data_IF_924405319054
#
_entry.id   IF_924405319054
#
_cell.length_a   1.000
_cell.length_b   1.000
_cell.length_c   1.000
_cell.angle_alpha   90.00
_cell.angle_beta   90.00
_cell.angle_gamma   90.00
#
_symmetry.space_group_name_H-M   'P 1'
#
loop_
_entity.id
_entity.type
_entity.pdbx_description
1 polymer ?
#
# COMPACT_ATOMS: atom_id res chain seq x y z
N UNK A 1 10.66 13.61 -8.55
CA UNK A 1 10.74 13.24 -7.75
C UNK A 1 11.99 12.66 -7.40
N UNK A 2 12.45 13.41 -7.37
CA UNK A 2 12.98 13.04 -6.82
C UNK A 2 14.00 12.10 -6.98
N UNK A 3 14.46 12.99 -7.21
CA UNK A 3 15.25 12.52 -7.47
C UNK A 3 16.46 12.04 -6.23
N UNK A 4 15.62 11.27 -6.67
CA UNK A 4 15.88 10.51 -4.74
C UNK A 4 16.64 9.28 -5.73
N UNK A 5 17.69 8.50 -4.27
CA UNK A 5 18.01 7.76 -4.18
C UNK A 5 17.50 6.27 -4.88
N UNK A 6 17.35 5.62 -5.57
CA UNK A 6 16.53 4.24 -5.47
C UNK A 6 16.39 3.67 -4.33
N UNK A 7 15.90 3.16 -4.30
CA UNK A 7 15.50 1.92 -2.41
C UNK A 7 16.65 1.06 -3.19
N UNK A 8 17.09 0.82 -3.70
CA UNK A 8 18.00 -0.33 -4.72
C UNK A 8 19.54 -0.04 -4.27
N UNK A 9 19.80 1.50 -4.46
CA UNK A 9 21.04 1.80 -3.83
C UNK A 9 21.24 2.15 -2.57
N UNK A 10 20.14 1.90 -1.64
CA UNK A 10 20.27 1.75 0.02
C UNK A 10 20.26 0.19 0.42
N UNK A 11 20.88 -0.31 1.28
CA UNK A 11 20.93 -1.51 1.72
C UNK A 11 19.35 -2.07 2.26
N UNK A 12 18.65 -2.75 1.52
CA UNK A 12 17.68 -3.09 1.56
C UNK A 12 17.62 -4.13 2.76
N UNK A 13 16.60 -4.58 3.64
CA UNK A 13 17.24 -5.78 4.64
C UNK A 13 16.82 -6.75 3.63
N UNK A 14 17.41 -8.26 3.91
CA UNK A 14 17.53 -9.30 3.02
C UNK A 14 15.87 -9.82 2.27
N UNK A 15 14.77 -9.48 3.62
CA UNK A 15 13.67 -10.01 3.96
C UNK A 15 12.92 -9.43 2.74
N UNK A 16 13.30 -8.10 2.57
CA UNK A 16 12.17 -7.23 1.65
C UNK A 16 12.97 -7.35 0.27
N UNK A 17 14.31 -7.61 -0.25
CA UNK A 17 14.19 -7.41 -1.43
C UNK A 17 13.32 -8.55 -2.73
N UNK A 18 12.86 -9.77 -1.83
CA UNK A 18 11.61 -10.11 -2.86
C UNK A 18 10.78 -9.07 -3.07
N UNK A 19 10.32 -8.31 -2.59
CA UNK A 19 9.19 -7.45 -2.09
C UNK A 19 9.86 -6.03 -2.90
N UNK A 20 10.79 -5.63 -3.58
CA UNK A 20 11.38 -4.71 -4.00
C UNK A 20 10.65 -3.86 -4.81
N UNK A 21 10.21 -4.75 -6.19
CA UNK A 21 9.11 -4.36 -7.20
C UNK A 21 8.12 -3.81 -6.62
N UNK A 22 7.65 -3.64 -4.96
CA UNK A 22 6.30 -2.49 -4.97
C UNK A 22 6.91 -1.69 -4.52
N UNK A 23 8.00 -1.19 -4.09
CA UNK A 23 8.46 0.12 -3.91
C UNK A 23 8.18 1.32 -4.38
N UNK A 24 7.76 2.18 -3.93
CA UNK A 24 7.14 3.55 -4.95
C UNK A 24 5.77 3.82 -4.48
N UNK A 25 5.27 4.33 -5.63
CA UNK A 25 3.80 5.35 -5.94
C UNK A 25 3.26 4.78 -7.29
N UNK A 26 2.22 4.19 -6.79
CA UNK A 26 1.48 3.41 -7.76
C UNK A 26 -0.20 4.01 -7.67
N UNK A 27 -0.71 4.44 -9.23
CA UNK A 27 -1.82 5.14 -9.37
C UNK A 27 -2.37 4.75 -10.06
N UNK A 28 -3.65 4.90 -9.70
CA UNK A 28 -4.51 4.07 -10.79
C UNK A 28 -6.02 5.05 -10.73
N UNK A 29 -7.46 4.08 -11.37
CA UNK A 29 -8.61 4.43 -11.14
C UNK A 29 -9.55 3.25 -11.56
N UNK A 30 -10.58 3.22 -11.06
CA UNK A 30 -11.41 2.35 -10.77
C UNK A 30 -12.71 2.80 -10.62
N UNK A 31 -13.75 1.72 -10.88
CA UNK A 31 -15.40 2.41 -10.90
C UNK A 31 -15.81 1.34 -9.87
N UNK A 32 -16.67 1.60 -8.79
CA UNK A 32 -17.60 1.34 -8.10
C UNK A 32 -18.75 1.48 -8.16
N UNK A 33 -19.74 0.95 -7.68
CA UNK A 33 -21.09 0.78 -7.47
C UNK A 33 -22.17 -0.40 -7.14
N UNK A 34 -23.25 -0.20 -6.93
CA UNK A 34 -24.04 -1.42 -6.57
C UNK A 34 -25.63 -1.51 -7.22
N UNK A 35 -25.61 -2.72 -7.16
CA UNK A 35 -27.44 -2.93 -8.57
C UNK A 35 -27.84 -2.15 -8.14
N UNK A 36 -27.85 -1.30 -6.62
CA UNK A 36 -29.15 -0.53 -6.71
C UNK A 36 -28.69 1.56 -6.55
N UNK A 37 -27.42 1.22 -6.67
CA UNK A 37 -27.10 2.95 -6.82
C UNK A 37 -26.08 2.92 -8.06
N UNK A 38 -25.69 4.20 -8.34
CA UNK A 38 -25.25 4.71 -9.45
C UNK A 38 -23.59 4.18 -9.20
N UNK A 39 -23.36 3.77 -10.44
CA UNK A 39 -21.58 3.72 -10.31
C UNK A 39 -20.72 5.18 -10.58
N UNK A 40 -19.98 4.67 -10.03
CA UNK A 40 -19.14 5.58 -9.69
C UNK A 40 -17.53 6.07 -10.05
N UNK A 41 -16.89 6.79 -11.12
CA UNK A 41 -15.31 6.49 -11.13
C UNK A 41 -14.77 7.09 -9.46
N UNK A 42 -13.30 6.46 -9.31
CA UNK A 42 -12.75 6.59 -8.56
C UNK A 42 -10.88 6.69 -8.91
N UNK A 43 -10.64 7.40 -8.03
CA UNK A 43 -8.22 7.82 -8.17
C UNK A 43 -8.21 6.34 -7.22
N UNK A 44 -7.19 6.07 -7.21
CA UNK A 44 -6.17 5.22 -5.70
C UNK A 44 -4.91 5.68 -6.13
N UNK A 45 -3.93 5.67 -5.27
CA UNK A 45 -2.82 6.02 -4.90
C UNK A 45 -2.88 4.90 -3.98
N UNK A 46 -1.54 4.63 -4.22
CA UNK A 46 -0.75 3.03 -2.69
C UNK A 46 0.76 3.76 -3.13
N UNK A 47 1.32 3.74 -2.02
CA UNK A 47 2.35 4.05 -1.49
C UNK A 47 2.93 3.35 -0.34
N UNK A 48 4.58 2.69 -1.28
CA UNK A 48 4.78 1.83 -0.20
C UNK A 48 6.43 1.84 -0.64
N UNK A 49 7.13 1.81 1.22
CA UNK A 49 8.15 2.44 1.19
C UNK A 49 8.77 1.95 2.41
N UNK A 50 10.53 1.37 2.32
CA UNK A 50 10.63 0.46 3.46
C UNK A 50 11.98 1.36 4.06
N UNK A 51 12.45 1.19 5.25
CA UNK A 51 13.85 2.07 5.87
C UNK A 51 14.97 1.15 5.39
N UNK A 52 15.86 1.47 5.10
CA UNK A 52 16.94 0.72 5.10
C UNK A 52 17.29 0.11 6.37
N UNK A 53 17.40 -1.00 5.79
CA UNK A 53 18.11 -2.39 7.09
C UNK A 53 16.71 -2.51 8.06
N UNK A 54 15.62 -2.67 7.85
CA UNK A 54 13.93 -2.51 8.50
C UNK A 54 13.72 -3.56 7.77
N UNK A 55 13.08 -5.07 8.16
CA UNK A 55 12.40 -5.69 7.97
C UNK A 55 10.84 -6.08 7.24
N UNK A 56 10.71 -4.47 7.31
CA UNK A 56 8.87 -3.91 7.27
C UNK A 56 9.13 -3.16 6.02
N UNK A 57 7.70 -2.94 5.37
CA UNK A 57 7.41 -2.56 4.20
C UNK A 57 6.11 -1.68 4.64
N UNK A 58 6.60 0.17 4.60
CA UNK A 58 5.37 1.07 5.05
C UNK A 58 4.17 1.32 3.98
N UNK A 59 3.27 1.08 4.32
CA UNK A 59 2.16 1.09 3.44
C UNK A 59 0.86 2.29 3.45
N UNK A 60 0.36 2.99 2.64
CA UNK A 60 -0.79 3.66 2.40
C UNK A 60 -1.29 3.27 1.55
N UNK A 61 -2.54 4.17 1.53
CA UNK A 61 -3.74 4.01 0.10
C UNK A 61 -4.57 4.87 0.64
N UNK A 62 -4.54 5.45 -0.24
CA UNK A 62 -6.12 6.24 -0.34
C UNK A 62 -6.84 6.62 -1.66
N UNK A 63 -8.15 6.62 -1.64
CA UNK A 63 -9.23 6.93 -2.49
C UNK A 63 -9.84 8.10 -2.91
N UNK A 64 -10.59 8.51 -3.61
CA UNK A 64 -11.12 9.55 -3.90
C UNK A 64 -12.18 9.73 -5.33
N UNK A 65 -13.05 10.57 -5.15
CA UNK A 65 -13.72 10.46 -6.00
C UNK A 65 -13.42 11.30 -7.65
N UNK A 66 -13.19 10.76 -8.72
CA UNK A 66 -12.76 11.44 -9.90
C UNK A 66 -13.20 12.68 -10.29
N UNK A 67 -14.35 12.88 -9.83
CA UNK A 67 -15.09 14.32 -10.37
C UNK A 67 -15.32 15.17 -9.21
N UNK A 68 -14.98 15.33 -8.57
CA UNK A 68 -14.77 16.35 -7.10
C UNK A 68 -13.87 16.19 -6.45
N UNK A 69 -12.32 14.93 -6.14
CA UNK A 69 -11.16 15.21 -6.00
C UNK A 69 -11.83 14.56 -4.13
N UNK A 70 -13.28 14.60 -3.88
CA UNK A 70 -13.28 14.36 -2.53
C UNK A 70 -12.58 12.91 -1.93
N UNK A 71 -12.05 12.75 -0.71
CA UNK A 71 -11.54 12.11 -0.20
C UNK A 71 -12.54 10.99 -0.08
N UNK A 72 -12.56 9.55 -0.25
CA UNK A 72 -13.39 8.40 -0.17
C UNK A 72 -12.81 7.17 0.68
N UNK A 73 -11.67 6.73 0.84
CA UNK A 73 -11.22 5.47 1.90
C UNK A 73 -9.67 6.28 2.35
N UNK A 74 -9.12 5.79 3.02
CA UNK A 74 -7.85 5.68 3.12
C UNK A 74 -7.10 4.80 4.18
N UNK A 75 -6.38 4.23 3.83
CA UNK A 75 -5.82 3.02 5.00
C UNK A 75 -4.33 3.18 5.17
N UNK A 76 -3.76 2.82 6.11
CA UNK A 76 -1.86 2.51 6.57
C UNK A 76 -1.77 1.63 7.26
N UNK A 77 -0.40 1.16 7.16
CA UNK A 77 -0.11 0.08 7.78
C UNK A 77 1.57 -0.46 7.24
N UNK A 78 1.70 -2.01 7.87
CA UNK A 78 2.81 -2.27 7.69
C UNK A 78 3.09 -3.69 7.13
N UNK A 79 3.74 -3.89 6.52
CA UNK A 79 3.73 -5.41 5.48
C UNK A 79 5.52 -6.12 6.09
N UNK A 80 4.90 -6.78 6.96
CA UNK A 80 6.10 -7.72 7.44
C UNK A 80 6.54 -9.08 6.90
N UNK A 81 7.45 -9.07 5.73
CA UNK A 81 7.89 -10.37 5.48
C UNK A 81 8.67 -11.19 6.52
N UNK A 82 8.20 -12.36 6.62
CA UNK A 82 9.36 -13.10 7.63
C UNK A 82 9.87 -14.03 6.98
N UNK A 83 12.05 -14.21 7.36
CA UNK A 83 12.29 -15.16 6.75
C UNK A 83 11.72 -16.61 6.08
N UNK A 84 11.23 -17.37 7.05
CA UNK A 84 10.29 -18.73 6.82
C UNK A 84 9.23 -17.93 5.55
N UNK A 85 8.97 -17.00 4.81
CA UNK A 85 8.77 -17.06 3.70
C UNK A 85 6.83 -16.59 4.00
N UNK A 86 6.70 -16.65 4.97
CA UNK A 86 5.24 -15.98 5.68
C UNK A 86 5.20 -14.27 5.87
N UNK A 87 4.24 -13.92 5.88
CA UNK A 87 3.96 -12.13 5.48
C UNK A 87 2.80 -12.13 6.66
N UNK A 88 3.37 -10.88 7.40
CA UNK A 88 2.26 -10.25 8.22
C UNK A 88 1.64 -9.04 7.86
N UNK A 89 0.49 -8.68 7.34
CA UNK A 89 0.34 -7.43 7.05
C UNK A 89 -0.55 -6.61 8.15
N UNK A 90 -0.58 -5.42 8.72
CA UNK A 90 -1.59 -5.18 9.45
C UNK A 90 -2.00 -3.51 9.21
N UNK A 91 -3.26 -3.05 8.75
CA UNK A 91 -3.41 -2.28 8.60
C UNK A 91 -4.53 -1.68 9.68
N UNK A 92 -4.97 -0.47 9.40
CA UNK A 92 -5.32 0.66 9.88
C UNK A 92 -6.26 1.38 9.34
N UNK A 93 -7.70 1.08 8.80
CA UNK A 93 -8.73 1.93 7.85
C UNK A 93 -8.95 3.08 8.79
N UNK A 94 -9.46 3.90 7.40
CA UNK A 94 -9.93 5.50 7.88
C UNK A 94 -11.78 5.39 8.74
N UNK A 95 -12.01 4.43 8.43
CA UNK A 95 -13.64 3.59 8.90
C UNK A 95 -13.05 3.36 10.39
N UNK A 96 -11.77 3.53 10.89
CA UNK A 96 -11.60 2.67 12.18
C UNK A 96 -11.33 1.46 13.03
N UNK A 97 -11.56 0.65 11.50
CA UNK A 97 -10.75 -1.06 11.99
C UNK A 97 -9.71 -1.34 11.59
N UNK A 98 -9.27 -1.95 12.39
CA UNK A 98 -7.78 -2.91 12.32
C UNK A 98 -7.66 -3.94 11.25
N UNK A 99 -6.98 -4.29 11.13
CA UNK A 99 -6.68 -5.73 10.58
C UNK A 99 -5.34 -6.60 10.51
N UNK A 100 -5.28 -7.48 10.94
CA UNK A 100 -3.83 -7.92 10.90
C UNK A 100 -4.70 -9.69 10.00
N UNK A 101 -3.47 -9.51 8.90
CA UNK A 101 -3.87 -10.62 7.60
C UNK A 101 -2.00 -11.20 7.93
N UNK A 102 -2.43 -12.50 7.92
CA UNK A 102 -1.20 -13.45 7.64
C UNK A 102 -1.05 -14.51 6.43
N UNK A 103 -0.23 -14.35 5.74
CA UNK A 103 -0.35 -15.91 4.40
C UNK A 103 1.00 -15.96 3.93
N UNK A 104 1.29 -16.55 2.87
CA UNK A 104 2.46 -17.06 2.38
C UNK A 104 3.13 -16.24 0.85
N UNK A 105 4.08 -15.83 1.17
CA UNK A 105 4.98 -15.22 -0.31
C UNK A 105 4.93 -16.00 -1.25
#
# INVERSE_FOLDING_TARGET
MDSVTPPSAVALHPVIVPLSYLLGTWRGQGEGGYPTINSFAYGEELHFSSNPGKPVIAYTQKTWKLNSGEPMHAESGYWRPKPDGTIEVVIAQSTGLVEVQKGNL
#
